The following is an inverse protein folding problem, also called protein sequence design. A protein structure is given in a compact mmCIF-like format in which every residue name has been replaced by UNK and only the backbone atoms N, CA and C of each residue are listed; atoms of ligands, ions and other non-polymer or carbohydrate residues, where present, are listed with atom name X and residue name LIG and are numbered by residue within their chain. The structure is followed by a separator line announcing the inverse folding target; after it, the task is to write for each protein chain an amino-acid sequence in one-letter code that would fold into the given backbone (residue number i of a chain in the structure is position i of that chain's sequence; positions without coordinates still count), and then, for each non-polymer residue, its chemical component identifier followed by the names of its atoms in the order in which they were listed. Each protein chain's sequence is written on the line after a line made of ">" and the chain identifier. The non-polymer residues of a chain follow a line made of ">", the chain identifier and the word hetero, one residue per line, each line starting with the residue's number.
data_IF_806100081309
#
_entry.id   IF_806100081309
#
_cell.length_a   1.000
_cell.length_b   1.000
_cell.length_c   1.000
_cell.angle_alpha   90.00
_cell.angle_beta   90.00
_cell.angle_gamma   90.00
#
_symmetry.space_group_name_H-M   'P 1'
#
loop_
_entity.id
_entity.type
_entity.pdbx_description
1 polymer ?
#
# COMPACT_ATOMS: atom_id res chain seq x y z
N UNK A 1 19.00 -7.80 -30.05
CA UNK A 1 18.23 -8.09 -28.51
C UNK A 1 18.35 -7.48 -27.32
N UNK A 2 17.05 -7.25 -27.33
CA UNK A 2 16.53 -6.79 -25.87
C UNK A 2 15.27 -7.95 -25.47
N UNK A 3 15.90 -8.19 -24.60
CA UNK A 3 14.34 -9.44 -23.81
C UNK A 3 14.32 -8.52 -23.07
N UNK A 4 13.08 -8.14 -23.22
CA UNK A 4 11.54 -7.67 -22.60
C UNK A 4 11.44 -9.10 -21.61
N UNK A 5 11.86 -9.07 -20.58
CA UNK A 5 11.76 -10.04 -19.30
C UNK A 5 10.35 -9.39 -18.84
N UNK A 6 8.98 -9.96 -19.94
CA UNK A 6 7.78 -9.89 -19.47
C UNK A 6 7.72 -11.18 -18.10
N UNK A 7 8.51 -10.07 -16.99
CA UNK A 7 7.87 -11.06 -15.82
C UNK A 7 6.77 -11.24 -15.58
N UNK A 8 5.17 -12.09 -15.71
CA UNK A 8 4.38 -11.96 -15.33
C UNK A 8 3.84 -11.12 -14.19
N UNK A 9 3.33 -10.06 -14.50
CA UNK A 9 2.74 -8.35 -13.20
C UNK A 9 1.96 -9.64 -11.98
N UNK A 10 2.36 -9.56 -10.60
CA UNK A 10 1.82 -10.40 -9.75
C UNK A 10 0.40 -10.11 -9.63
N UNK A 11 -0.50 -11.14 -9.30
CA UNK A 11 -1.65 -10.23 -8.97
C UNK A 11 -2.01 -9.81 -7.81
N UNK A 12 -3.35 -9.43 -7.23
CA UNK A 12 -3.46 -9.62 -5.77
C UNK A 12 -3.73 -10.94 -4.96
N UNK A 13 -4.28 -12.04 -5.86
CA UNK A 13 -4.73 -13.05 -5.40
C UNK A 13 -3.56 -13.64 -5.26
N UNK A 14 -2.21 -13.97 -5.68
CA UNK A 14 -1.36 -14.57 -5.73
C UNK A 14 -0.38 -13.95 -4.59
N UNK A 15 -0.56 -12.73 -3.95
CA UNK A 15 -0.15 -12.07 -2.86
C UNK A 15 -0.29 -12.20 -2.01
N UNK A 16 -1.86 -12.62 -1.77
CA UNK A 16 -3.16 -12.75 -0.61
C UNK A 16 -3.25 -14.20 -0.22
N UNK A 17 -2.50 -14.34 -1.46
CA UNK A 17 -2.83 -16.17 -1.01
C UNK A 17 -1.33 -16.69 0.27
N UNK A 18 -0.45 -15.87 0.41
CA UNK A 18 0.77 -15.88 1.15
C UNK A 18 0.28 -15.46 2.29
N UNK A 19 -0.05 -14.99 2.97
CA UNK A 19 -0.93 -14.39 4.24
C UNK A 19 -1.69 -14.99 5.01
N UNK A 20 -1.31 -14.85 6.26
CA UNK A 20 -2.46 -15.58 7.45
C UNK A 20 -3.73 -14.70 7.51
N UNK A 21 -4.72 -15.47 7.61
CA UNK A 21 -5.88 -14.69 7.15
C UNK A 21 -6.40 -13.59 8.14
N UNK A 22 -6.31 -13.34 9.33
CA UNK A 22 -6.65 -11.96 9.87
C UNK A 22 -5.38 -10.86 9.50
N UNK A 23 -4.33 -11.43 8.80
CA UNK A 23 -3.73 -9.87 8.06
C UNK A 23 -4.39 -9.99 6.91
N UNK A 24 -4.64 -10.51 6.09
CA UNK A 24 -5.36 -10.57 4.91
C UNK A 24 -6.46 -9.90 4.98
N UNK A 25 -7.36 -10.18 6.04
CA UNK A 25 -8.72 -9.02 6.03
C UNK A 25 -8.21 -7.95 6.13
N UNK A 26 -7.45 -7.48 7.16
CA UNK A 26 -6.96 -6.53 7.63
C UNK A 26 -6.32 -5.51 6.34
N UNK A 27 -5.55 -6.49 5.80
CA UNK A 27 -4.92 -5.49 4.26
C UNK A 27 -5.40 -5.57 3.11
N UNK A 28 -6.69 -6.12 3.16
CA UNK A 28 -8.12 -6.43 2.31
C UNK A 28 -9.14 -4.76 2.49
N UNK A 29 -8.79 -4.42 3.94
CA UNK A 29 -9.66 -3.33 4.50
C UNK A 29 -8.41 -1.97 4.03
N UNK A 30 -7.60 -1.88 4.28
CA UNK A 30 -6.67 -0.93 3.91
C UNK A 30 -6.40 -0.75 2.37
N UNK A 31 -6.37 -1.96 1.39
CA UNK A 31 -6.30 -1.81 0.12
C UNK A 31 -6.99 -1.43 -0.35
N UNK A 32 -8.22 -1.62 -0.32
CA UNK A 32 -9.78 -0.86 -0.45
C UNK A 32 -9.88 0.53 -0.11
N UNK A 33 -9.05 0.72 0.94
CA UNK A 33 -9.19 2.16 1.41
C UNK A 33 -8.42 3.28 0.45
N UNK A 34 -7.26 2.22 0.08
CA UNK A 34 -6.26 3.19 -0.87
C UNK A 34 -6.65 3.77 -2.22
N UNK A 35 -7.50 2.24 -2.61
CA UNK A 35 -7.99 2.41 -3.95
C UNK A 35 -9.59 3.30 -4.36
N UNK A 36 -10.20 3.61 -3.38
CA UNK A 36 -11.37 4.53 -2.99
C UNK A 36 -10.87 5.84 -2.41
N UNK A 37 -9.30 6.84 -2.67
CA UNK A 37 -8.94 7.61 -2.26
C UNK A 37 -9.32 8.76 -3.82
N UNK A 38 -8.88 7.94 -4.93
CA UNK A 38 -9.31 8.84 -5.71
C UNK A 38 -8.46 8.05 -7.18
N UNK A 39 -9.22 8.17 -8.32
CA UNK A 39 -9.41 7.80 -10.05
C UNK A 39 -8.02 7.33 -10.75
N UNK A 40 -7.06 8.14 -9.87
CA UNK A 40 -5.64 8.29 -10.01
C UNK A 40 -4.69 7.76 -9.24
N UNK A 41 -5.02 6.91 -8.32
CA UNK A 41 -4.30 5.62 -7.59
C UNK A 41 -4.06 4.65 -8.43
N UNK A 42 -2.61 4.03 -8.47
CA UNK A 42 -2.37 3.00 -8.83
C UNK A 42 -1.57 2.09 -8.10
N UNK A 43 -1.97 0.77 -7.83
CA UNK A 43 -1.29 -0.07 -6.98
C UNK A 43 -0.26 -0.81 -7.83
N UNK A 44 0.79 -0.70 -7.20
CA UNK A 44 2.30 -1.68 -7.24
C UNK A 44 2.39 -3.12 -6.76
N UNK A 45 2.12 -3.93 -7.10
CA UNK A 45 1.94 -5.59 -6.33
C UNK A 45 3.66 -5.99 -6.46
N UNK A 46 4.10 -6.14 -5.86
CA UNK A 46 5.49 -6.70 -5.11
C UNK A 46 5.30 -8.10 -4.40
N UNK A 47 6.77 -8.29 -4.29
CA UNK A 47 7.06 -9.75 -3.87
C UNK A 47 6.39 -9.98 -2.31
N UNK A 48 6.62 -9.15 -1.70
CA UNK A 48 6.60 -8.78 -0.19
C UNK A 48 5.41 -7.38 0.45
N UNK A 49 5.15 -6.63 -0.40
CA UNK A 49 4.45 -5.30 -0.11
C UNK A 49 4.00 -4.86 -1.65
N UNK A 50 2.67 -3.79 -1.55
CA UNK A 50 2.03 -3.05 -2.03
C UNK A 50 2.05 -2.04 -2.06
N UNK A 51 2.64 -1.28 -3.08
CA UNK A 51 2.60 0.37 -3.21
C UNK A 51 1.91 1.14 -4.18
N UNK A 52 1.07 1.98 -3.16
CA UNK A 52 -0.11 3.29 -3.76
C UNK A 52 0.46 4.06 -4.18
N UNK A 53 0.44 4.55 -5.10
CA UNK A 53 0.98 6.31 -5.94
C UNK A 53 -0.33 6.72 -6.42
N UNK A 54 0.23 7.58 -7.23
CA UNK A 54 -0.70 8.90 -8.14
C UNK A 54 0.65 8.56 -9.42
N UNK A 55 -0.51 8.25 -10.72
CA UNK A 55 -0.38 8.07 -11.93
C UNK A 55 0.25 9.01 -12.77
N UNK A 56 0.20 10.21 -11.88
CA UNK A 56 1.15 11.22 -13.32
C UNK A 56 3.06 11.32 -13.08
N UNK A 57 3.20 11.03 -11.66
CA UNK A 57 4.47 10.76 -12.05
C UNK A 57 5.08 9.60 -10.82
N UNK A 58 4.25 8.39 -10.75
CA UNK A 58 4.52 7.52 -9.77
C UNK A 58 4.70 7.78 -8.13
N UNK A 59 3.97 9.31 -7.94
CA UNK A 59 4.61 9.25 -6.41
C UNK A 59 3.86 9.08 -5.36
N UNK A 60 4.65 8.30 -5.21
CA UNK A 60 4.25 6.53 -3.81
C UNK A 60 3.74 7.57 -2.88
N UNK A 61 2.82 7.84 -1.90
CA UNK A 61 2.05 7.56 -0.25
C UNK A 61 1.76 7.08 0.16
N UNK A 62 1.62 5.89 0.15
CA UNK A 62 1.68 4.59 0.90
C UNK A 62 2.37 3.42 0.36
N UNK A 63 3.23 2.56 1.01
CA UNK A 63 4.16 1.11 1.12
C UNK A 63 3.38 0.81 2.25
N UNK A 64 2.56 -0.56 1.76
CA UNK A 64 1.85 -1.52 2.82
C UNK A 64 2.21 -3.29 2.52
N UNK A 65 3.21 -3.73 4.06
CA UNK A 65 3.75 -4.48 4.08
C UNK A 65 2.95 -5.83 5.10
N UNK A 66 2.54 -6.76 4.90
CA UNK A 66 2.06 -7.82 5.90
C UNK A 66 3.29 -8.45 6.74
N UNK A 67 2.61 -8.06 7.76
CA UNK A 67 3.76 -9.38 8.35
C UNK A 67 3.33 -10.19 9.17
N UNK A 68 3.68 -11.01 10.53
CA UNK A 68 2.82 -12.52 11.05
C UNK A 68 1.57 -12.43 11.54
N UNK A 69 1.56 -10.89 12.07
CA UNK A 69 0.36 -10.43 12.86
C UNK A 69 -0.21 -9.17 12.67
N UNK A 70 0.02 -8.37 11.97
CA UNK A 70 0.11 -6.57 11.99
C UNK A 70 0.47 -6.90 10.70
N UNK A 71 0.62 -5.72 10.31
CA UNK A 71 0.67 -4.79 9.44
C UNK A 71 1.66 -3.44 9.29
N UNK A 72 2.52 -3.23 8.74
CA UNK A 72 3.67 -2.07 8.75
C UNK A 72 3.31 -0.89 7.39
N UNK A 73 2.79 -0.19 7.55
CA UNK A 73 2.95 1.19 6.79
C UNK A 73 3.78 2.33 6.93
N UNK A 74 4.43 2.19 5.77
CA UNK A 74 5.22 3.73 5.52
C UNK A 74 4.26 4.70 4.56
N UNK A 75 4.20 5.97 5.21
CA UNK A 75 3.60 6.58 4.69
C UNK A 75 4.35 7.73 4.45
N UNK A 76 4.24 8.60 3.07
CA UNK A 76 5.06 9.45 2.57
C UNK A 76 4.04 10.72 2.14
N UNK A 77 4.24 11.60 2.76
CA UNK A 77 3.16 13.07 2.50
C UNK A 77 4.24 13.87 1.53
N UNK A 78 5.79 14.45 1.23
CA UNK A 78 6.14 15.04 0.54
C UNK A 78 7.61 14.27 0.58
N UNK A 79 8.16 14.88 -0.74
CA UNK A 79 9.92 13.92 -1.18
C UNK A 79 10.63 14.63 -0.55
N UNK A 80 10.29 15.50 0.33
CA UNK A 80 11.68 16.23 1.59
C UNK A 80 11.78 15.67 2.79
N UNK A 81 10.05 15.20 2.86
CA UNK A 81 10.19 14.93 4.17
C UNK A 81 10.41 13.47 5.02
N UNK A 82 10.99 12.47 5.83
CA UNK A 82 11.11 11.57 6.05
C UNK A 82 9.85 10.28 5.84
N UNK A 83 9.34 9.53 5.60
CA UNK A 83 8.56 8.38 5.61
C UNK A 83 8.03 8.52 7.02
N UNK A 84 6.77 8.24 7.39
CA UNK A 84 6.36 7.72 9.02
C UNK A 84 6.06 6.39 8.62
N UNK A 85 6.86 5.51 9.41
CA UNK A 85 6.34 3.91 9.68
C UNK A 85 5.13 4.01 10.64
N UNK A 86 4.48 2.66 10.40
CA UNK A 86 3.36 2.87 11.35
C UNK A 86 3.20 1.51 11.38
N UNK A 87 2.99 0.84 12.53
CA UNK A 87 2.60 -0.43 13.04
C UNK A 87 1.64 -1.01 13.44
N UNK A 88 0.42 -1.64 12.05
CA UNK A 88 -0.74 -1.76 13.23
C UNK A 88 -1.17 -3.58 13.50
N UNK A 89 -1.95 -3.75 14.12
CA UNK A 89 -2.23 -4.93 15.00
C UNK A 89 -3.68 -5.53 14.26
N UNK A 90 -4.37 -6.72 14.37
CA UNK A 90 -5.50 -6.80 13.52
C UNK A 90 -6.43 -6.12 14.25
N UNK A 91 -6.10 -5.33 15.75
CA UNK A 91 -7.55 -4.88 16.48
C UNK A 91 -7.21 -3.57 16.35
N UNK A 92 -6.70 -3.16 16.24
CA UNK A 92 -6.64 -1.61 16.12
C UNK A 92 -7.40 -1.18 15.11
N UNK A 93 -7.87 0.32 15.64
CA UNK A 93 -8.83 1.40 15.09
C UNK A 93 -8.09 1.99 13.95
N UNK A 94 -8.57 1.75 12.83
CA UNK A 94 -8.23 2.08 11.58
C UNK A 94 -8.44 4.02 11.13
N UNK A 95 -9.40 4.71 12.04
CA UNK A 95 -9.78 6.02 12.10
C UNK A 95 -8.69 6.98 11.37
N UNK A 96 -7.30 6.47 12.27
CA UNK A 96 -6.17 7.50 12.50
C UNK A 96 -5.49 7.11 11.36
N UNK A 97 -5.06 6.13 10.84
CA UNK A 97 -4.43 5.46 9.90
C UNK A 97 -5.23 6.26 8.13
N UNK A 98 -6.22 5.87 8.30
CA UNK A 98 -7.32 6.30 7.06
C UNK A 98 -6.79 7.52 7.24
N UNK A 99 -7.46 8.70 7.92
CA UNK A 99 -6.81 10.26 8.20
C UNK A 99 -5.64 10.45 7.27
N UNK A 100 -4.60 9.33 7.88
CA UNK A 100 -3.01 9.48 7.50
C UNK A 100 -2.77 9.55 5.67
N UNK A 101 -3.54 8.47 5.76
CA UNK A 101 -3.20 7.71 4.46
C UNK A 101 -3.87 8.69 3.47
N UNK A 102 -4.98 9.52 3.63
CA UNK A 102 -5.95 10.53 2.57
C UNK A 102 -5.48 11.60 2.83
N UNK A 103 -4.14 12.51 4.04
CA UNK A 103 -3.76 13.35 3.79
C UNK A 103 -2.39 12.94 2.71
N UNK A 104 -1.64 12.27 3.14
CA UNK A 104 -0.79 11.79 2.09
C UNK A 104 -0.94 11.66 0.54
N UNK A 105 -1.83 11.16 0.50
CA UNK A 105 -2.30 11.11 -1.37
C UNK A 105 -2.89 12.50 -1.25
N UNK A 106 -3.54 13.40 -0.13
CA UNK A 106 -3.45 14.67 -0.91
C UNK A 106 -2.78 15.39 -1.44
N UNK A 107 -1.45 15.57 -0.16
CA UNK A 107 -0.25 16.27 -0.05
C UNK A 107 0.54 15.67 -1.30
N UNK A 108 0.61 14.71 -1.71
CA UNK A 108 1.67 14.09 -2.34
C UNK A 108 1.22 14.86 -4.18
N UNK A 109 2.30 15.54 -4.24
CA UNK A 109 1.96 16.47 -6.03
C UNK A 109 3.44 16.41 -6.64
#
# INVERSE_FOLDING_TARGET
>A
MEGLVSGKKRTYDEFRSNMPSGVATLFDELRRYCLTLGKNVIEDIRMHRIVFAKSIKFRSFADIEPQRDSIIIKIKKDRKEPEKEIQIKLDDNLDEIKKLLLNAYTSIH
#
